data_IF_106470057864
#
_entry.id   IF_106470057864
#
_cell.length_a   1.000
_cell.length_b   1.000
_cell.length_c   1.000
_cell.angle_alpha   90.00
_cell.angle_beta   90.00
_cell.angle_gamma   90.00
#
_symmetry.space_group_name_H-M   'P 1'
#
loop_
_entity.id
_entity.type
_entity.pdbx_description
1 polymer ?
#
# COMPACT_ATOMS: atom_id res chain seq x y z
N UNK A 1 -42.65 -31.58 71.41
CA UNK A 1 -41.22 -32.88 71.31
C UNK A 1 -41.42 -32.89 69.36
N UNK A 2 -40.10 -32.24 68.82
CA UNK A 2 -40.02 -32.08 67.52
C UNK A 2 -39.07 -31.40 67.45
N UNK A 3 -37.36 -32.86 66.55
CA UNK A 3 -36.02 -32.36 66.69
C UNK A 3 -36.39 -31.51 64.94
N UNK A 4 -35.75 -30.48 65.11
CA UNK A 4 -35.47 -30.15 63.76
C UNK A 4 -34.07 -29.75 63.08
N UNK A 5 -33.52 -30.92 62.45
CA UNK A 5 -32.37 -30.74 62.10
C UNK A 5 -32.01 -29.59 60.92
N UNK A 6 -30.99 -28.59 61.23
CA UNK A 6 -30.18 -27.70 60.42
C UNK A 6 -29.67 -28.18 59.65
N UNK A 7 -29.64 -28.44 58.03
CA UNK A 7 -28.53 -28.55 57.26
C UNK A 7 -28.05 -27.12 56.63
N UNK A 8 -26.87 -27.10 57.36
CA UNK A 8 -25.57 -26.12 56.72
C UNK A 8 -24.72 -26.05 55.20
N UNK A 9 -25.39 -26.01 54.32
CA UNK A 9 -24.80 -26.05 53.09
C UNK A 9 -23.77 -24.77 52.99
N UNK A 10 -22.22 -25.64 52.94
CA UNK A 10 -21.24 -25.07 52.54
C UNK A 10 -21.02 -24.60 50.98
N UNK A 11 -21.35 -23.53 50.69
CA UNK A 11 -20.75 -22.66 49.45
C UNK A 11 -19.71 -22.63 49.04
N UNK A 12 -18.41 -23.87 48.14
CA UNK A 12 -17.26 -23.81 47.93
C UNK A 12 -17.45 -22.52 46.69
N UNK A 13 -17.01 -21.56 47.03
CA UNK A 13 -16.67 -20.42 45.93
C UNK A 13 -15.42 -20.62 45.48
N UNK A 14 -15.11 -21.46 44.31
CA UNK A 14 -13.94 -21.40 43.44
C UNK A 14 -13.89 -20.15 42.88
N UNK A 15 -12.86 -19.21 43.61
CA UNK A 15 -12.39 -17.73 42.37
C UNK A 15 -11.40 -18.55 41.80
N UNK A 16 -11.67 -18.92 40.32
CA UNK A 16 -10.64 -18.86 39.35
C UNK A 16 -10.00 -17.77 38.91
N UNK A 17 -9.00 -17.55 39.58
CA UNK A 17 -7.82 -16.35 39.25
C UNK A 17 -7.55 -16.72 37.74
N UNK A 18 -8.33 -16.34 36.54
CA UNK A 18 -8.11 -16.42 35.02
C UNK A 18 -6.25 -15.51 35.29
N UNK A 19 -5.07 -15.91 35.59
CA UNK A 19 -3.92 -15.30 35.73
C UNK A 19 -4.43 -15.08 33.24
N UNK A 20 -4.62 -13.72 32.78
CA UNK A 20 -3.75 -14.03 31.86
C UNK A 20 -2.71 -13.63 31.46
N UNK A 21 -1.98 -14.77 31.02
CA UNK A 21 -0.97 -15.06 30.69
C UNK A 21 -1.04 -13.87 29.28
N UNK A 22 -0.25 -12.35 29.83
CA UNK A 22 0.29 -11.81 28.36
C UNK A 22 1.19 -12.50 27.69
N UNK A 23 0.74 -12.87 26.46
CA UNK A 23 1.78 -13.49 25.45
C UNK A 23 2.62 -12.55 25.58
N UNK A 24 3.71 -12.85 25.81
CA UNK A 24 5.16 -12.29 25.53
C UNK A 24 5.14 -12.24 23.74
N UNK A 25 5.00 -11.28 22.83
CA UNK A 25 5.02 -11.11 21.63
C UNK A 25 6.67 -11.09 21.52
N UNK A 26 7.12 -12.80 21.02
CA UNK A 26 8.69 -12.19 20.27
C UNK A 26 8.98 -10.92 19.91
N UNK A 27 9.71 -10.50 19.81
CA UNK A 27 10.28 -9.12 18.64
C UNK A 27 10.26 -10.13 17.04
N UNK A 28 9.72 -9.26 16.16
CA UNK A 28 9.46 -9.76 15.08
C UNK A 28 11.15 -9.65 14.55
N UNK A 29 11.39 -10.74 13.55
CA UNK A 29 12.63 -10.76 13.19
C UNK A 29 13.15 -9.75 12.69
N UNK A 30 14.40 -9.05 12.29
CA UNK A 30 14.84 -8.09 12.05
C UNK A 30 15.33 -8.35 10.49
N UNK A 31 14.99 -7.59 9.60
CA UNK A 31 15.01 -7.15 8.10
C UNK A 31 16.50 -6.55 8.00
N UNK A 32 17.53 -6.93 7.68
CA UNK A 32 18.61 -6.16 7.68
C UNK A 32 19.07 -5.59 6.62
N UNK A 33 18.82 -4.00 6.87
CA UNK A 33 19.01 -3.15 4.96
C UNK A 33 19.65 -1.88 6.10
N UNK A 34 20.68 -1.53 4.85
CA UNK A 34 21.16 0.02 5.30
C UNK A 34 20.59 0.79 4.16
N UNK A 35 19.83 2.20 4.92
CA UNK A 35 19.67 3.33 3.98
C UNK A 35 20.68 3.69 3.47
N UNK A 36 20.28 3.89 2.09
CA UNK A 36 22.00 4.63 1.70
C UNK A 36 21.53 6.12 1.51
N UNK A 37 22.15 6.84 2.00
CA UNK A 37 21.81 8.33 2.17
C UNK A 37 22.62 8.93 0.11
N UNK A 38 21.23 10.16 0.62
CA UNK A 38 21.70 10.75 -0.91
C UNK A 38 21.16 9.96 -2.10
N UNK A 39 20.92 8.77 -2.13
CA UNK A 39 20.75 8.16 -3.27
C UNK A 39 19.93 8.98 -4.54
N UNK A 40 19.12 9.26 -4.87
CA UNK A 40 18.37 9.90 -5.53
C UNK A 40 19.32 11.23 -6.14
N UNK A 41 19.65 11.37 -7.08
CA UNK A 41 20.56 12.57 -7.46
C UNK A 41 19.87 13.32 -8.48
N UNK A 42 19.35 14.67 -7.92
CA UNK A 42 18.04 15.92 -8.44
C UNK A 42 19.42 16.85 -9.27
N UNK A 43 19.01 17.20 -9.88
CA UNK A 43 19.22 18.65 -10.57
C UNK A 43 19.44 19.85 -9.92
N UNK A 44 20.82 20.53 -9.84
CA UNK A 44 20.46 21.90 -9.12
C UNK A 44 19.70 22.57 -9.20
N UNK A 45 18.98 22.77 -7.84
CA UNK A 45 17.93 23.57 -7.39
C UNK A 45 16.40 22.88 -7.39
N UNK A 46 16.56 21.65 -8.06
CA UNK A 46 15.58 20.79 -7.97
C UNK A 46 15.37 19.82 -6.80
N UNK A 47 13.84 19.42 -6.20
CA UNK A 47 13.69 18.93 -4.90
C UNK A 47 12.24 17.97 -4.70
N UNK A 48 12.25 17.13 -4.25
CA UNK A 48 10.72 16.47 -3.94
C UNK A 48 10.13 17.09 -3.37
N UNK A 49 8.73 17.00 -3.47
CA UNK A 49 7.88 17.55 -2.53
C UNK A 49 6.51 16.51 -2.45
N UNK A 50 6.61 16.21 -1.00
CA UNK A 50 6.04 14.82 -0.70
C UNK A 50 5.89 13.97 -1.56
N UNK A 51 7.03 12.99 -1.88
CA UNK A 51 7.35 11.60 -2.61
C UNK A 51 5.94 10.64 -2.38
N UNK A 52 4.76 10.84 -3.10
CA UNK A 52 3.24 9.68 -2.20
C UNK A 52 3.75 8.61 -3.05
N UNK A 53 4.75 8.07 -4.54
CA UNK A 53 4.85 6.88 -5.70
C UNK A 53 6.09 7.07 -5.60
N UNK A 54 6.18 5.10 -5.62
CA UNK A 54 7.71 4.88 -6.53
C UNK A 54 7.49 3.51 -7.18
N UNK A 55 8.62 3.29 -8.06
CA UNK A 55 7.81 2.29 -8.79
C UNK A 55 9.36 2.18 -9.95
N UNK A 56 9.73 0.69 -10.43
CA UNK A 56 10.96 0.65 -10.98
C UNK A 56 10.23 -0.17 -12.34
N UNK A 57 10.79 -0.45 -13.32
CA UNK A 57 10.61 -1.11 -14.55
C UNK A 57 11.56 -2.08 -14.72
N UNK A 58 11.55 -2.81 -15.98
CA UNK A 58 12.44 -3.60 -16.46
C UNK A 58 13.53 -3.34 -16.53
N UNK A 59 14.16 -2.18 -16.74
CA UNK A 59 15.68 -2.04 -17.14
C UNK A 59 16.26 -1.34 -16.06
N UNK A 60 15.46 -1.32 -14.88
CA UNK A 60 15.61 -0.75 -13.41
C UNK A 60 16.08 0.51 -13.27
N UNK A 61 15.09 1.54 -14.32
CA UNK A 61 14.86 2.89 -13.92
C UNK A 61 13.74 3.44 -12.63
N UNK A 62 14.06 4.04 -11.94
CA UNK A 62 13.30 4.29 -10.64
C UNK A 62 12.44 5.13 -11.30
N UNK A 63 11.01 5.32 -11.22
CA UNK A 63 9.79 6.35 -11.14
C UNK A 63 9.66 7.03 -9.47
N UNK A 64 9.93 7.93 -9.32
CA UNK A 64 9.15 8.72 -7.83
C UNK A 64 8.16 9.69 -8.46
N UNK A 65 6.81 9.46 -7.93
CA UNK A 65 5.96 10.20 -8.04
C UNK A 65 5.89 11.22 -7.08
N UNK A 66 5.69 12.78 -6.85
CA UNK A 66 5.76 13.30 -5.75
C UNK A 66 4.52 14.85 -6.32
N UNK A 67 4.59 15.85 -5.07
CA UNK A 67 3.51 17.06 -5.38
C UNK A 67 4.01 17.96 -5.86
N UNK A 68 5.03 18.35 -5.95
CA UNK A 68 6.01 18.88 -6.70
C UNK A 68 5.89 19.10 -8.73
N UNK A 69 6.77 20.50 -8.82
CA UNK A 69 6.43 20.69 -10.30
C UNK A 69 6.65 19.90 -11.13
N UNK A 70 7.98 19.17 -10.85
CA UNK A 70 7.62 17.89 -12.02
C UNK A 70 7.58 17.16 -11.32
N UNK A 71 6.03 16.10 -11.67
CA UNK A 71 5.59 15.33 -10.49
C UNK A 71 6.25 13.85 -10.52
N UNK A 72 6.55 13.54 -11.78
CA UNK A 72 6.85 12.15 -12.07
C UNK A 72 8.21 12.14 -12.66
N UNK A 73 9.01 12.03 -11.75
CA UNK A 73 10.53 11.97 -12.46
C UNK A 73 11.25 10.22 -12.24
N UNK A 74 11.82 10.24 -13.27
CA UNK A 74 12.37 9.44 -13.72
C UNK A 74 14.09 9.35 -13.59
N UNK A 75 14.95 7.98 -12.80
CA UNK A 75 15.81 7.89 -12.44
C UNK A 75 16.58 6.43 -13.15
N UNK A 76 18.34 6.90 -13.45
CA UNK A 76 18.69 5.34 -13.85
C UNK A 76 18.42 4.89 -12.52
N UNK A 77 19.47 2.87 -12.97
CA UNK A 77 20.04 2.42 -12.03
C UNK A 77 20.63 2.74 -10.53
N UNK A 78 21.32 3.37 -10.91
CA UNK A 78 22.88 4.34 -10.15
C UNK A 78 21.62 5.57 -9.21
N UNK A 79 20.69 6.13 -9.66
CA UNK A 79 19.93 7.24 -8.87
C UNK A 79 19.89 8.73 -9.41
N UNK A 80 20.59 8.38 -10.88
CA UNK A 80 20.66 9.66 -11.20
C UNK A 80 19.51 10.14 -12.15
N UNK A 81 19.15 11.16 -12.20
CA UNK A 81 17.68 11.33 -12.44
C UNK A 81 17.89 11.91 -14.35
N UNK A 82 17.10 11.26 -14.90
CA UNK A 82 16.94 11.27 -16.16
C UNK A 82 16.24 12.39 -17.03
N UNK A 83 14.98 12.41 -16.58
CA UNK A 83 13.91 13.15 -16.94
C UNK A 83 12.52 13.66 -15.90
N UNK A 84 12.01 14.48 -16.06
CA UNK A 84 10.71 14.53 -16.14
C UNK A 84 9.67 13.87 -16.78
N UNK A 85 8.60 13.51 -16.88
CA UNK A 85 7.54 12.99 -17.36
C UNK A 85 6.23 13.55 -17.26
N UNK A 86 5.39 14.25 -18.59
CA UNK A 86 3.91 14.52 -18.17
C UNK A 86 3.26 15.63 -17.43
N UNK A 87 4.46 16.61 -17.12
CA UNK A 87 4.22 17.54 -15.91
C UNK A 87 3.16 18.00 -15.71
N UNK A 88 2.17 18.38 -16.80
CA UNK A 88 1.20 19.08 -16.81
C UNK A 88 0.01 18.34 -16.63
N UNK A 89 0.21 17.08 -16.35
CA UNK A 89 -0.92 16.25 -16.43
C UNK A 89 -1.61 16.24 -15.11
N UNK A 90 -0.76 16.31 -14.05
CA UNK A 90 -0.99 15.96 -12.26
C UNK A 90 -1.87 17.15 -11.37
N UNK A 91 -2.46 16.86 -10.75
CA UNK A 91 -2.47 17.67 -9.95
C UNK A 91 -2.19 17.43 -8.75
N UNK A 92 -1.99 16.04 -8.08
CA UNK A 92 -2.10 15.79 -6.70
C UNK A 92 -1.89 14.65 -7.09
N UNK A 93 -0.41 14.15 -6.47
CA UNK A 93 0.23 12.67 -6.86
C UNK A 93 0.31 12.09 -5.75
N UNK A 94 -0.24 10.55 -6.25
CA UNK A 94 -0.38 9.77 -5.21
C UNK A 94 0.14 8.11 -5.41
N UNK A 95 -0.10 7.35 -5.94
CA UNK A 95 1.04 6.20 -6.53
C UNK A 95 1.09 6.05 -7.87
N UNK A 96 2.32 5.56 -7.97
CA UNK A 96 2.80 5.32 -9.34
C UNK A 96 3.13 3.70 -9.29
N UNK A 97 2.51 2.58 -10.58
CA UNK A 97 3.07 1.22 -10.89
C UNK A 97 3.96 1.59 -12.19
N UNK A 98 4.34 0.24 -12.61
CA UNK A 98 4.82 -0.21 -13.82
C UNK A 98 4.40 -2.07 -13.96
N UNK A 99 3.77 -1.49 -15.19
CA UNK A 99 3.34 -2.99 -16.01
C UNK A 99 4.18 -3.97 -16.55
N UNK A 100 4.10 -5.00 -16.93
CA UNK A 100 4.95 -5.56 -17.66
C UNK A 100 5.69 -5.41 -19.17
N UNK A 101 4.67 -4.29 -19.62
CA UNK A 101 5.27 -3.83 -20.53
C UNK A 101 5.67 -2.49 -20.57
N UNK A 102 6.31 -2.20 -19.05
CA UNK A 102 6.56 -0.79 -18.82
C UNK A 102 5.80 0.35 -18.96
N UNK A 103 4.85 0.13 -18.81
CA UNK A 103 4.12 1.52 -18.77
C UNK A 103 3.57 2.21 -17.66
N UNK A 104 3.71 3.22 -17.54
CA UNK A 104 4.06 3.98 -16.23
C UNK A 104 1.78 4.07 -16.08
N UNK A 105 1.45 3.32 -14.89
CA UNK A 105 0.41 3.79 -14.43
C UNK A 105 0.58 4.81 -12.85
N UNK A 106 -0.63 5.42 -12.99
CA UNK A 106 -0.52 6.77 -11.49
C UNK A 106 -1.80 6.98 -11.26
N UNK A 107 -2.26 6.57 -10.27
CA UNK A 107 -3.49 7.42 -9.53
C UNK A 107 -3.05 9.10 -8.91
N UNK A 108 -4.31 10.15 -9.40
CA UNK A 108 -3.65 11.04 -8.70
C UNK A 108 -5.64 11.68 -8.56
N UNK A 109 -5.15 11.78 -7.06
CA UNK A 109 -6.10 12.41 -6.24
C UNK A 109 -6.55 13.45 -5.75
N UNK A 110 -5.99 14.34 -7.22
CA UNK A 110 -6.95 15.74 -7.56
C UNK A 110 -7.43 15.89 -8.76
N UNK A 111 -6.85 15.23 -9.14
CA UNK A 111 -7.77 15.14 -10.74
C UNK A 111 -8.74 14.09 -10.95
N UNK A 112 -8.95 13.40 -9.53
CA UNK A 112 -9.44 12.11 -9.64
C UNK A 112 -9.24 11.17 -10.63
N UNK A 113 -8.30 11.25 -11.41
CA UNK A 113 -8.03 10.17 -12.13
C UNK A 113 -6.96 9.00 -12.43
N UNK A 114 -7.06 8.12 -13.22
CA UNK A 114 -5.99 6.61 -12.98
C UNK A 114 -5.25 6.78 -14.13
N UNK A 115 -4.50 6.96 -14.77
CA UNK A 115 -3.86 7.34 -16.21
C UNK A 115 -2.56 5.72 -16.54
N UNK A 116 -3.26 4.99 -17.62
CA UNK A 116 -1.41 4.29 -17.96
C UNK A 116 -0.88 5.36 -19.00
N UNK A 117 0.18 5.30 -18.72
CA UNK A 117 1.00 6.13 -20.07
C UNK A 117 1.97 5.23 -20.47
N UNK A 118 2.46 5.75 -21.97
CA UNK A 118 3.63 4.93 -22.52
C UNK A 118 5.22 5.26 -21.68
N UNK A 119 6.03 4.19 -21.87
CA UNK A 119 7.21 5.03 -20.82
C UNK A 119 7.31 5.94 -21.90
N UNK A 120 7.36 7.29 -22.44
CA UNK A 120 7.42 8.30 -23.00
C UNK A 120 6.83 9.13 -22.54
N UNK A 121 5.45 9.32 -21.77
CA UNK A 121 4.87 10.04 -21.37
C UNK A 121 3.45 10.20 -21.82
N UNK A 122 3.24 9.48 -23.27
CA UNK A 122 1.74 9.47 -23.73
C UNK A 122 0.70 8.70 -23.16
N UNK A 123 -0.24 9.25 -22.87
CA UNK A 123 -1.65 9.07 -22.49
C UNK A 123 -2.08 8.04 -23.25
N UNK A 124 -2.29 6.47 -22.38
CA UNK A 124 -2.91 5.30 -23.47
C UNK A 124 -4.37 4.68 -23.04
N UNK A 125 -4.32 5.38 -21.67
CA UNK A 125 -5.67 4.68 -21.28
C UNK A 125 -6.12 6.38 -20.21
N UNK A 126 -7.19 6.60 -19.98
CA UNK A 126 -7.89 7.34 -18.86
C UNK A 126 -8.74 6.61 -18.08
N UNK A 127 -8.95 6.36 -16.29
CA UNK A 127 -10.07 5.94 -16.04
C UNK A 127 -10.85 7.15 -14.91
N UNK A 128 -11.86 7.96 -14.75
CA UNK A 128 -12.12 8.86 -14.13
C UNK A 128 -12.83 9.49 -15.17
N UNK A 129 -13.36 10.96 -14.05
CA UNK A 129 -13.32 12.14 -14.71
C UNK A 129 -12.44 13.57 -14.88
N UNK A 130 -11.73 14.20 -15.39
CA UNK A 130 -11.26 14.76 -14.60
C UNK A 130 -11.45 16.01 -13.92
N UNK A 131 -11.34 15.98 -12.88
CA UNK A 131 -11.55 17.14 -11.65
C UNK A 131 -13.09 17.30 -11.10
N UNK A 132 -13.90 15.69 -11.55
CA UNK A 132 -15.09 15.81 -11.35
C UNK A 132 -15.40 14.44 -10.49
N UNK A 133 -15.29 14.67 -9.23
CA UNK A 133 -15.21 13.52 -7.85
C UNK A 133 -16.97 12.78 -8.70
N UNK A 134 -16.90 11.48 -8.17
CA UNK A 134 -18.16 11.07 -8.04
C UNK A 134 -18.22 9.42 -7.66
N UNK A 135 -18.92 8.65 -7.48
CA UNK A 135 -19.14 7.33 -6.52
C UNK A 135 -20.10 6.48 -7.56
N UNK A 136 -20.43 6.54 -9.12
CA UNK A 136 -20.87 5.81 -9.97
C UNK A 136 -19.89 5.05 -11.10
N UNK A 137 -19.64 3.82 -12.04
CA UNK A 137 -18.60 3.20 -11.94
C UNK A 137 -17.84 4.07 -13.24
N UNK A 138 -18.36 5.47 -13.25
CA UNK A 138 -17.23 6.11 -14.44
C UNK A 138 -16.28 7.48 -14.18
N UNK A 139 -16.65 7.35 -12.84
CA UNK A 139 -16.34 8.77 -11.80
C UNK A 139 -15.40 7.76 -10.61
N UNK A 140 -14.20 8.37 -10.00
CA UNK A 140 -13.45 8.08 -8.51
C UNK A 140 -13.85 9.57 -7.71
N UNK A 141 -13.93 9.56 -6.64
CA UNK A 141 -13.39 10.55 -5.62
C UNK A 141 -11.96 9.98 -5.01
N UNK A 142 -11.11 10.50 -5.82
CA UNK A 142 -9.77 10.48 -4.96
C UNK A 142 -8.96 8.99 -4.95
N UNK A 143 -8.92 8.22 -5.76
CA UNK A 143 -8.68 6.82 -6.12
C UNK A 143 -6.95 7.32 -5.57
N UNK A 144 -7.03 5.76 -4.77
CA UNK A 144 -5.40 5.43 -3.95
C UNK A 144 -4.26 4.37 -4.75
N UNK A 145 -4.86 3.81 -5.48
CA UNK A 145 -3.75 2.72 -6.13
C UNK A 145 -4.39 1.67 -7.40
N UNK A 146 -3.51 1.15 -7.89
CA UNK A 146 -3.97 0.25 -9.61
C UNK A 146 -3.19 -0.55 -9.45
N UNK A 147 -3.75 -2.09 -9.64
CA UNK A 147 -3.00 -2.74 -10.08
C UNK A 147 -3.96 -4.26 -11.25
N UNK A 148 -3.19 -4.81 -12.09
CA UNK A 148 -4.10 -5.69 -13.23
C UNK A 148 -3.81 -7.23 -12.89
N UNK A 149 -4.82 -8.11 -13.25
CA UNK A 149 -4.13 -9.20 -13.23
C UNK A 149 -4.19 -10.31 -14.64
N UNK A 150 -3.85 -11.34 -14.98
CA UNK A 150 -2.91 -11.90 -15.66
C UNK A 150 -3.91 -11.73 -17.12
N UNK A 151 -5.01 -11.43 -17.31
CA UNK A 151 -5.99 -11.23 -18.14
C UNK A 151 -5.85 -9.93 -18.67
N UNK A 152 -4.92 -8.82 -17.84
CA UNK A 152 -5.32 -7.69 -18.15
C UNK A 152 -6.42 -6.55 -17.45
N UNK A 153 -7.25 -7.32 -16.74
CA UNK A 153 -8.33 -6.38 -16.44
C UNK A 153 -7.64 -5.36 -15.00
N UNK A 154 -8.20 -4.38 -14.90
CA UNK A 154 -7.46 -3.24 -14.01
C UNK A 154 -8.64 -3.35 -13.06
N UNK A 155 -8.06 -3.07 -11.43
CA UNK A 155 -8.54 -2.73 -9.95
C UNK A 155 -7.83 -1.37 -9.76
N UNK A 156 -8.89 -0.80 -9.56
CA UNK A 156 -8.47 0.45 -8.27
C UNK A 156 -9.41 0.61 -7.02
N UNK A 157 -8.25 1.05 -6.22
CA UNK A 157 -9.11 1.33 -5.10
C UNK A 157 -8.86 2.95 -5.22
N UNK A 158 -10.60 2.91 -4.87
CA UNK A 158 -10.80 4.79 -4.77
C UNK A 158 -11.43 4.68 -3.40
N UNK A 159 -11.05 5.16 -2.75
CA UNK A 159 -10.24 5.10 -1.04
C UNK A 159 -10.20 6.54 -0.46
N UNK A 160 -10.19 7.63 -0.86
CA UNK A 160 -10.12 8.80 0.00
C UNK A 160 -11.28 9.34 0.31
N UNK A 161 -12.17 9.45 -0.91
CA UNK A 161 -13.26 10.19 -0.69
C UNK A 161 -14.63 9.37 -0.80
N UNK A 162 -14.00 7.84 -1.41
CA UNK A 162 -15.22 6.08 -1.25
C UNK A 162 -14.72 5.13 -1.13
N UNK A 163 -15.30 4.15 -0.40
CA UNK A 163 -14.31 3.09 0.49
C UNK A 163 -14.83 1.72 -0.30
N UNK A 164 -14.29 1.80 -1.72
CA UNK A 164 -14.39 0.46 -2.54
C UNK A 164 -13.64 0.39 -3.68
N UNK A 165 -13.57 -0.92 -4.31
CA UNK A 165 -12.61 -1.37 -5.43
C UNK A 165 -13.46 -1.15 -6.56
N UNK A 166 -13.03 -0.77 -7.71
CA UNK A 166 -13.92 -1.14 -8.85
C UNK A 166 -13.10 -1.92 -9.70
N UNK A 167 -13.54 -2.79 -10.72
CA UNK A 167 -12.97 -3.54 -11.45
C UNK A 167 -13.23 -3.34 -12.66
N UNK A 168 -11.86 -2.79 -13.89
CA UNK A 168 -12.22 -2.68 -15.43
C UNK A 168 -11.90 -4.08 -16.13
N UNK A 169 -11.80 -3.89 -17.40
CA UNK A 169 -11.12 -4.90 -18.40
C UNK A 169 -9.90 -4.39 -18.82
N UNK A 170 -9.26 -4.52 -19.99
CA UNK A 170 -8.10 -4.16 -20.38
C UNK A 170 -8.23 -2.86 -20.85
N UNK A 171 -9.61 -2.83 -21.65
CA UNK A 171 -9.92 -1.54 -22.25
C UNK A 171 -10.55 0.10 -21.52
N UNK A 172 -10.61 -0.49 -20.26
CA UNK A 172 -11.10 0.71 -19.18
C UNK A 172 -12.69 0.68 -19.21
N UNK A 173 -13.12 -0.67 -19.66
CA UNK A 173 -15.13 -0.56 -19.61
C UNK A 173 -14.98 -1.55 -18.38
N UNK A 174 -16.20 -1.11 -17.26
CA UNK A 174 -16.32 -1.51 -16.18
C UNK A 174 -16.87 -2.50 -16.24
N UNK A 175 -16.28 -3.64 -15.12
CA UNK A 175 -17.01 -5.08 -14.93
C UNK A 175 -17.86 -4.87 -13.72
N UNK A 176 -16.99 -4.89 -12.50
CA UNK A 176 -17.51 -4.83 -11.18
C UNK A 176 -17.64 -4.31 -10.15
N UNK A 177 -17.63 -3.70 -8.79
CA UNK A 177 -17.33 -2.85 -8.04
C UNK A 177 -18.10 -3.68 -6.94
N UNK A 178 -16.94 -3.24 -6.14
CA UNK A 178 -17.12 -3.89 -4.56
C UNK A 178 -16.78 -3.00 -3.23
N UNK A 179 -17.30 -3.31 -1.88
CA UNK A 179 -17.03 -2.28 -1.16
C UNK A 179 -18.12 -1.38 -0.16
N UNK A 180 -17.87 -0.69 0.70
CA UNK A 180 -18.84 0.17 1.28
C UNK A 180 -18.26 0.33 2.32
N UNK A 181 -17.92 1.86 3.17
CA UNK A 181 -17.82 2.73 4.11
C UNK A 181 -17.60 1.22 5.80
N UNK A 182 -17.15 1.30 6.04
CA UNK A 182 -17.49 0.11 7.21
C UNK A 182 -15.77 -0.94 7.53
N UNK A 183 -16.40 -1.89 8.69
CA UNK A 183 -15.31 -2.28 9.32
C UNK A 183 -15.83 -4.11 9.49
N UNK A 184 -16.38 -4.34 8.87
CA UNK A 184 -16.82 -5.71 8.30
C UNK A 184 -16.09 -6.42 7.49
N UNK A 185 -16.33 -7.54 7.08
CA UNK A 185 -15.55 -8.08 6.13
C UNK A 185 -16.09 -7.52 4.81
N UNK A 186 -15.31 -7.49 3.74
CA UNK A 186 -15.38 -6.48 2.27
C UNK A 186 -16.42 -5.56 2.50
N UNK A 187 -16.12 -4.74 3.81
CA UNK A 187 -16.39 -3.24 3.95
C UNK A 187 -15.07 -2.49 3.98
N UNK A 188 -14.56 -1.39 4.35
CA UNK A 188 -13.14 -0.68 4.10
C UNK A 188 -13.31 0.63 4.96
N UNK A 189 -12.29 0.96 5.11
CA UNK A 189 -12.01 2.52 5.99
C UNK A 189 -10.78 3.02 5.04
N UNK A 190 -10.91 3.09 3.98
CA UNK A 190 -9.99 3.83 3.28
C UNK A 190 -9.01 2.95 2.43
N UNK A 191 -9.52 2.03 1.67
CA UNK A 191 -8.57 1.08 0.58
C UNK A 191 -7.40 1.80 0.16
N UNK A 192 -6.74 1.75 0.16
CA UNK A 192 -5.14 2.41 0.37
C UNK A 192 -4.45 2.02 -1.01
N UNK A 193 -4.27 0.72 -0.87
CA UNK A 193 -3.38 0.05 -1.70
C UNK A 193 -3.99 -1.56 -2.00
N UNK A 194 -3.36 -1.85 -2.94
CA UNK A 194 -3.96 -2.79 -3.90
C UNK A 194 -2.98 -3.68 -4.67
N UNK A 195 -2.46 -5.04 -4.23
CA UNK A 195 -2.02 -5.72 -5.53
C UNK A 195 -2.91 -7.48 -5.45
N UNK A 196 -2.25 -7.62 -6.78
CA UNK A 196 -2.63 -9.26 -7.14
C UNK A 196 -1.76 -10.07 -7.20
N UNK A 197 -1.91 -11.21 -7.15
CA UNK A 197 -1.30 -12.60 -6.97
C UNK A 197 -1.91 -13.52 -7.53
N UNK A 198 -1.95 -13.83 -9.07
CA UNK A 198 -2.81 -14.97 -9.07
C UNK A 198 -4.22 -14.76 -9.26
N UNK A 199 -5.10 -15.47 -8.48
CA UNK A 199 -6.37 -15.27 -8.51
C UNK A 199 -6.76 -14.81 -7.56
N UNK A 200 -6.00 -13.93 -6.38
CA UNK A 200 -5.99 -13.36 -4.94
C UNK A 200 -5.56 -12.01 -5.39
N UNK A 201 -6.92 -11.02 -4.75
CA UNK A 201 -6.15 -9.66 -4.53
C UNK A 201 -6.29 -9.26 -2.94
N UNK A 202 -5.24 -8.46 -2.82
CA UNK A 202 -5.09 -8.17 -1.48
C UNK A 202 -5.21 -6.02 -1.66
N UNK A 203 -6.01 -5.90 -0.49
CA UNK A 203 -6.61 -4.26 -0.49
C UNK A 203 -5.96 -4.49 1.08
N UNK A 204 -5.09 -3.25 0.78
CA UNK A 204 -4.73 -2.72 2.55
C UNK A 204 -5.64 -1.67 2.74
N UNK A 205 -6.48 -2.23 3.66
CA UNK A 205 -7.17 -1.04 4.06
C UNK A 205 -7.00 -0.64 5.45
N UNK A 206 -6.71 0.54 4.91
CA UNK A 206 -5.65 1.15 5.60
C UNK A 206 -6.08 1.82 7.42
N UNK A 207 -7.43 2.21 7.32
CA UNK A 207 -7.57 2.80 8.32
C UNK A 207 -8.75 1.98 9.52
N UNK A 208 -8.66 0.84 9.05
CA UNK A 208 -9.07 -0.63 9.76
C UNK A 208 -7.63 -1.13 10.18
N UNK A 209 -6.78 -0.60 9.47
CA UNK A 209 -5.14 -1.38 9.97
C UNK A 209 -4.95 -2.76 9.84
N UNK A 210 -5.59 -3.17 8.44
CA UNK A 210 -5.48 -4.65 8.00
C UNK A 210 -5.92 -4.45 6.46
N UNK A 211 -4.82 -5.81 5.99
CA UNK A 211 -5.14 -6.59 4.43
C UNK A 211 -6.32 -7.51 4.09
N UNK A 212 -7.35 -6.90 3.74
CA UNK A 212 -8.77 -7.33 3.35
C UNK A 212 -7.81 -8.71 1.92
N UNK A 213 -8.48 -9.82 1.98
CA UNK A 213 -8.02 -10.65 0.83
C UNK A 213 -9.32 -11.13 0.21
N UNK A 214 -9.36 -11.14 -1.31
CA UNK A 214 -10.72 -11.29 -2.00
C UNK A 214 -10.20 -12.42 -3.34
N UNK A 215 -11.04 -12.88 -3.97
CA UNK A 215 -11.15 -13.27 -5.11
C UNK A 215 -10.99 -12.39 -5.91
N UNK A 216 -10.75 -12.90 -7.53
CA UNK A 216 -10.91 -11.40 -8.48
C UNK A 216 -12.42 -11.33 -9.04
N UNK A 217 -13.39 -12.03 -8.36
CA UNK A 217 -14.89 -11.59 -8.51
C UNK A 217 -15.53 -10.94 -7.12
N UNK A 218 -14.36 -9.94 -6.50
CA UNK A 218 -14.52 -9.23 -5.29
C UNK A 218 -15.12 -10.24 -3.99
N UNK A 219 -15.19 -11.41 -3.98
CA UNK A 219 -15.52 -11.53 -2.92
C UNK A 219 -14.73 -11.93 -1.88
N UNK A 220 -15.04 -12.00 -0.75
CA UNK A 220 -14.53 -11.81 0.53
C UNK A 220 -13.83 -13.39 0.72
N UNK A 221 -12.32 -13.32 1.29
CA UNK A 221 -11.97 -14.70 1.51
C UNK A 221 -11.51 -14.86 2.94
N UNK A 222 -10.46 -13.96 3.45
CA UNK A 222 -9.61 -13.61 4.67
C UNK A 222 -8.98 -12.42 4.65
N UNK A 223 -8.53 -12.30 5.80
CA UNK A 223 -8.33 -10.80 6.32
C UNK A 223 -6.74 -11.24 7.59
N UNK A 224 -6.04 -10.17 7.57
CA UNK A 224 -4.63 -10.00 8.17
C UNK A 224 -4.71 -8.52 8.75
N UNK A 225 -4.41 -8.20 10.54
CA UNK A 225 -4.50 -7.30 10.96
C UNK A 225 -3.01 -7.05 11.41
N UNK A 226 -2.42 -6.80 10.58
CA UNK A 226 -1.30 -6.30 10.66
C UNK A 226 -0.16 -5.04 10.73
N UNK A 227 -1.27 -4.33 10.84
CA UNK A 227 -0.79 -2.42 11.07
C UNK A 227 -1.61 -2.03 9.78
N UNK A 228 -0.60 -0.83 9.20
CA UNK A 228 -1.36 0.29 8.28
C UNK A 228 -1.01 0.08 6.92
N UNK A 229 -1.52 -0.70 5.87
CA UNK A 229 -1.20 -0.86 5.06
C UNK A 229 -0.92 0.50 3.94
N UNK A 230 0.00 1.15 4.06
CA UNK A 230 -0.04 2.20 2.71
C UNK A 230 0.43 1.68 1.60
N UNK A 231 1.51 1.15 1.33
CA UNK A 231 2.01 0.48 0.18
C UNK A 231 2.12 -1.03 0.65
N UNK A 232 1.79 -1.98 -0.87
CA UNK A 232 1.74 -3.32 -0.99
C UNK A 232 2.66 -3.49 -2.10
N UNK A 233 3.76 -4.25 -1.72
CA UNK A 233 4.59 -4.83 -3.25
C UNK A 233 4.42 -6.63 -3.07
N UNK A 234 4.58 -7.28 -3.96
CA UNK A 234 4.43 -8.76 -3.79
C UNK A 234 5.50 -9.28 -4.62
N UNK A 235 6.08 -10.21 -4.47
CA UNK A 235 7.08 -10.65 -5.29
C UNK A 235 7.08 -11.93 -6.04
N UNK A 236 7.87 -12.54 -7.19
CA UNK A 236 6.70 -13.55 -8.13
C UNK A 236 7.09 -15.24 -7.15
N UNK A 237 7.95 -14.96 -5.75
CA UNK A 237 7.67 -15.83 -5.10
C UNK A 237 6.85 -15.86 -3.80
N UNK A 238 5.69 -15.17 -4.09
CA UNK A 238 4.48 -14.92 -3.65
C UNK A 238 4.44 -14.50 -2.34
N UNK A 239 5.54 -13.56 -1.76
CA UNK A 239 5.66 -13.01 -0.60
C UNK A 239 5.53 -11.44 -0.79
N UNK A 240 4.50 -11.16 0.78
CA UNK A 240 4.05 -9.46 0.65
C UNK A 240 4.96 -8.80 1.36
N UNK A 241 5.70 -7.36 1.00
CA UNK A 241 5.89 -6.46 1.89
C UNK A 241 4.83 -5.32 1.52
N UNK A 242 4.39 -5.16 2.49
CA UNK A 242 4.34 -3.80 3.14
C UNK A 242 4.72 -2.59 4.17
N UNK A 243 4.88 -1.92 3.56
CA UNK A 243 4.70 0.02 4.18
C UNK A 243 4.06 0.31 5.06
N UNK A 244 3.76 0.41 6.88
CA UNK A 244 3.44 1.34 7.59
C UNK A 244 3.80 2.11 7.98
N UNK A 245 3.81 3.37 7.20
CA UNK A 245 3.80 4.66 7.19
C UNK A 245 3.04 5.49 9.20
N UNK A 246 2.64 4.77 9.43
CA UNK A 246 2.60 5.68 10.74
C UNK A 246 3.01 4.62 11.94
N UNK A 247 3.34 3.02 11.27
CA UNK A 247 4.15 2.88 12.49
C UNK A 247 6.04 3.05 12.11
N UNK A 248 6.49 3.99 11.08
CA UNK A 248 7.52 3.81 10.10
C UNK A 248 8.34 2.54 10.15
N UNK A 249 7.91 1.75 9.11
CA UNK A 249 8.26 0.22 9.29
C UNK A 249 7.66 -0.30 7.92
N UNK A 250 8.94 -1.40 7.59
CA UNK A 250 8.56 -2.20 6.27
C UNK A 250 8.33 -3.43 6.83
N UNK A 251 7.02 -4.13 6.65
CA UNK A 251 7.10 -5.71 6.61
C UNK A 251 7.08 -7.04 5.84
N UNK A 252 7.70 -7.76 5.79
CA UNK A 252 7.98 -9.12 5.11
C UNK A 252 6.62 -9.94 5.63
N UNK A 253 6.28 -10.62 4.30
CA UNK A 253 4.79 -11.51 5.06
C UNK A 253 4.27 -12.64 4.10
N UNK A 254 4.36 -13.36 4.78
CA UNK A 254 4.49 -14.89 3.88
C UNK A 254 2.95 -15.36 3.03
N UNK A 255 2.58 -15.72 2.23
CA UNK A 255 1.31 -16.05 1.86
C UNK A 255 0.07 -16.31 2.91
N UNK A 256 0.50 -16.76 3.89
CA UNK A 256 -0.31 -17.23 4.87
C UNK A 256 -0.41 -16.30 5.80
N UNK A 257 0.28 -14.74 6.31
CA UNK A 257 -0.23 -13.66 7.02
C UNK A 257 0.95 -13.53 7.75
N UNK A 258 1.81 -14.96 8.05
CA UNK A 258 2.50 -14.75 9.04
C UNK A 258 4.12 -13.65 9.06
N UNK A 259 4.04 -12.54 9.80
CA UNK A 259 5.39 -11.36 9.49
C UNK A 259 6.72 -12.16 9.24
N UNK A 260 7.40 -12.07 8.53
CA UNK A 260 8.74 -13.01 8.30
C UNK A 260 9.62 -12.77 9.08
N UNK A 261 9.29 -10.75 9.33
CA UNK A 261 10.49 -9.69 9.25
C UNK A 261 10.17 -8.46 9.22
N UNK A 262 10.68 -7.81 9.62
CA UNK A 262 10.22 -6.08 9.93
C UNK A 262 11.68 -5.16 9.93
N UNK A 263 11.43 -4.06 8.61
CA UNK A 263 12.63 -3.37 9.03
C UNK A 263 11.70 -1.74 9.60
N UNK A 264 12.47 -1.34 10.72
CA UNK A 264 12.22 0.02 11.22
C UNK A 264 13.02 1.08 10.57
N UNK A 265 12.41 2.09 10.81
CA UNK A 265 13.49 3.36 10.14
C UNK A 265 13.94 4.24 11.60
N UNK A 266 14.08 5.24 11.00
CA UNK A 266 14.89 6.26 12.24
C UNK A 266 13.22 6.69 13.11
N UNK A 267 13.80 6.22 14.72
CA UNK A 267 12.37 6.64 15.54
C UNK A 267 12.43 8.24 15.59
N UNK A 268 10.97 8.94 15.73
CA UNK A 268 11.27 10.52 16.20
C UNK A 268 11.88 11.15 17.03
N UNK A 269 13.01 11.70 16.69
CA UNK A 269 14.11 12.54 17.55
C UNK A 269 15.24 11.69 17.11
N UNK A 270 15.27 10.35 16.40
CA UNK A 270 16.57 9.70 16.23
C UNK A 270 17.46 10.04 14.36
N UNK A 271 16.23 10.71 13.95
CA UNK A 271 16.31 11.49 12.36
C UNK A 271 15.48 11.91 11.55
N UNK A 272 15.38 12.11 10.62
CA UNK A 272 14.37 12.03 9.87
C UNK A 272 13.00 11.35 10.14
N UNK A 273 11.98 11.63 9.74
CA UNK A 273 10.83 10.82 9.72
C UNK A 273 10.35 9.41 8.68
N UNK A 274 10.41 8.09 9.18
CA UNK A 274 10.49 7.52 8.26
C UNK A 274 8.80 7.12 8.22
N UNK A 275 8.63 7.35 6.84
CA UNK A 275 6.94 6.82 6.40
C UNK A 275 6.58 6.40 4.96
N UNK A 276 7.52 4.97 4.95
CA UNK A 276 7.31 4.28 3.20
C UNK A 276 5.83 4.46 3.05
N UNK A 277 5.37 5.12 2.55
CA UNK A 277 4.18 5.82 1.52
C UNK A 277 3.69 4.52 0.58
N UNK A 278 4.45 4.25 -0.55
CA UNK A 278 4.66 3.25 -1.30
C UNK A 278 6.08 2.93 -1.53
N UNK A 279 6.09 1.72 -1.67
CA UNK A 279 7.39 0.50 -1.65
C UNK A 279 7.53 0.41 -3.02
N UNK A 280 9.08 -0.15 -3.29
CA UNK A 280 8.92 -1.16 -4.65
C UNK A 280 10.36 -2.01 -4.35
N UNK A 281 10.46 -3.17 -5.02
CA UNK A 281 11.28 -4.47 -5.03
C UNK A 281 12.14 -3.92 -6.06
N UNK A 282 13.33 -3.69 -6.14
CA UNK A 282 14.58 -4.53 -7.30
C UNK A 282 15.02 -6.02 -6.86
N UNK A 283 15.31 -6.80 -8.05
CA UNK A 283 15.91 -8.05 -8.12
C UNK A 283 16.86 -8.25 -7.12
N UNK A 284 17.82 -6.92 -6.97
CA UNK A 284 18.99 -7.44 -5.91
C UNK A 284 18.64 -6.98 -4.47
N UNK A 285 16.88 -7.62 -3.88
CA UNK A 285 16.32 -7.31 -2.75
C UNK A 285 16.41 -6.21 -2.32
N UNK A 286 17.07 -4.88 -3.35
CA UNK A 286 16.78 -3.39 -2.62
C UNK A 286 15.09 -2.63 -2.42
N UNK A 287 15.13 -2.15 -1.68
CA UNK A 287 13.55 -1.65 -1.36
C UNK A 287 13.90 -0.32 -1.77
N UNK A 288 12.88 0.27 -2.43
CA UNK A 288 12.90 1.93 -2.53
C UNK A 288 11.67 2.20 -2.05
N UNK A 289 11.51 3.77 -0.68
CA UNK A 289 10.76 4.05 -0.40
C UNK A 289 9.97 5.53 -0.96
N UNK A 290 9.07 5.50 -1.43
CA UNK A 290 8.61 7.00 -1.34
C UNK A 290 7.82 7.68 0.12
N UNK A 291 8.32 8.69 0.42
CA UNK A 291 7.89 9.13 2.19
C UNK A 291 7.33 10.81 1.89
N UNK A 292 6.09 10.97 1.88
CA UNK A 292 5.22 12.24 2.04
C UNK A 292 5.68 13.07 3.34
N UNK A 293 5.81 12.67 4.59
CA UNK A 293 6.17 13.25 5.61
C UNK A 293 7.71 13.69 5.73
N UNK A 294 8.28 13.13 4.88
CA UNK A 294 9.61 13.12 5.14
C UNK A 294 10.55 13.86 4.02
N UNK A 295 9.45 14.12 2.69
CA UNK A 295 10.38 15.02 1.69
C UNK A 295 10.93 14.19 1.14
N UNK A 296 11.26 12.86 0.49
CA UNK A 296 11.93 12.00 0.00
C UNK A 296 11.54 11.00 -0.44
N UNK A 297 12.51 10.53 -1.24
CA UNK A 297 12.58 9.08 -1.57
C UNK A 297 13.72 8.36 -1.67
N UNK A 298 14.04 7.47 -0.63
CA UNK A 298 14.93 6.27 -0.07
C UNK A 298 15.14 5.09 -0.90
N UNK A 299 16.42 4.50 -0.74
CA UNK A 299 16.87 3.48 -1.39
C UNK A 299 17.39 2.47 -0.03
N UNK A 300 16.88 1.50 0.41
CA UNK A 300 17.32 0.40 1.33
C UNK A 300 17.82 -0.87 0.24
N UNK A 301 18.97 -0.84 0.88
CA UNK A 301 19.86 -1.89 0.25
C UNK A 301 19.92 -3.55 1.48
N UNK A 302 19.91 -4.50 1.24
CA UNK A 302 19.77 -5.83 1.68
C UNK A 302 21.76 -5.59 2.40
N UNK A 303 21.89 -6.18 3.58
CA UNK A 303 23.66 -6.74 4.02
C UNK A 303 23.72 -7.91 3.66
#
# INVERSE_FOLDING_TARGET
MRILHSFAEILWFCVLLGLAFAQIQEPLPKLNYDMIPDFFQLPPGEHMVEPAGVAMNSKGHIYVFHRGKHPLMEFDSSGKFLRSIADDLFVTAHMVRVDPEDNIWTTDIGSHLVLKLSPEGRVLLALGRMRIPGDDVLHFNQPTDVAWDRDGNIYVTDGYGNSRVLKFDKYGRPLLGWGMKGTGPGQFDTPHTIVIDGDLVYVGDRENARIQIFDRNGQFLRQWSLGHPFGLVITPDHVLYMGDAIAGRILKIDPQGRVLGSFTGPQPGQGPHFDPHQIALAPDGSIFTAEVLGWRAEKLRPK
#
